data_IF_592397191396
#
_entry.id   IF_592397191396
#
_cell.length_a   1.000
_cell.length_b   1.000
_cell.length_c   1.000
_cell.angle_alpha   90.00
_cell.angle_beta   90.00
_cell.angle_gamma   90.00
#
_symmetry.space_group_name_H-M   'P 1'
#
loop_
_entity.id
_entity.type
_entity.pdbx_description
1 polymer ?
#
# COMPACT_ATOMS: atom_id res chain seq x y z
N UNK A 1 -13.46 -26.59 19.94
CA UNK A 1 -11.95 -25.77 20.00
C UNK A 1 -11.76 -25.22 18.73
N UNK A 2 -12.47 -23.94 18.37
CA UNK A 2 -11.51 -24.01 17.23
C UNK A 2 -10.42 -23.40 16.89
N UNK A 3 -10.17 -23.73 15.82
CA UNK A 3 -8.94 -23.57 15.15
C UNK A 3 -8.46 -22.03 15.16
N UNK A 4 -7.42 -21.60 15.87
CA UNK A 4 -6.78 -20.19 15.43
C UNK A 4 -6.85 -19.75 14.47
N UNK A 5 -7.78 -19.16 13.27
CA UNK A 5 -7.57 -19.22 11.91
C UNK A 5 -6.59 -18.31 12.03
N UNK A 6 -5.45 -18.92 10.91
CA UNK A 6 -3.88 -18.61 10.32
C UNK A 6 -4.29 -16.86 9.83
N UNK A 7 -4.16 -15.82 10.66
CA UNK A 7 -4.52 -14.91 9.85
C UNK A 7 -3.95 -14.39 8.97
N UNK A 8 -4.24 -13.92 7.99
CA UNK A 8 -3.55 -13.69 6.54
C UNK A 8 -3.27 -11.87 6.39
N UNK A 9 -2.00 -11.58 5.41
CA UNK A 9 -2.39 -9.88 5.25
C UNK A 9 -3.52 -9.93 4.61
N UNK A 10 -4.36 -10.32 3.54
CA UNK A 10 -5.51 -9.89 3.24
C UNK A 10 -6.89 -10.17 4.23
N UNK A 11 -6.38 -10.86 5.52
CA UNK A 11 -7.42 -10.68 6.42
C UNK A 11 -7.59 -9.34 7.17
N UNK A 12 -5.97 -8.91 7.60
CA UNK A 12 -5.76 -7.79 8.26
C UNK A 12 -5.48 -6.44 7.89
N UNK A 13 -5.76 -6.69 6.07
CA UNK A 13 -6.41 -5.81 5.14
C UNK A 13 -7.91 -5.30 5.16
N UNK A 14 -8.52 -6.53 5.37
CA UNK A 14 -9.99 -6.69 4.74
C UNK A 14 -10.79 -6.14 6.76
N UNK A 15 -10.28 -6.27 7.77
CA UNK A 15 -10.26 -5.82 9.08
C UNK A 15 -9.95 -4.36 8.56
N UNK A 16 -8.75 -3.84 8.39
CA UNK A 16 -8.88 -2.27 8.35
C UNK A 16 -9.26 -1.65 7.42
N UNK A 17 -9.95 -2.02 6.26
CA UNK A 17 -10.78 -1.51 5.35
C UNK A 17 -11.87 -0.80 6.15
N UNK A 18 -12.42 -1.28 7.16
CA UNK A 18 -13.66 -1.60 7.79
C UNK A 18 -13.75 -1.31 9.02
N UNK A 19 -11.72 -0.20 9.48
CA UNK A 19 -11.79 0.13 10.85
C UNK A 19 -11.58 -0.89 11.93
N UNK A 20 -11.51 -2.01 11.50
CA UNK A 20 -11.17 -2.63 12.62
C UNK A 20 -9.51 -3.24 12.55
N UNK A 21 -8.61 -2.63 13.88
CA UNK A 21 -7.53 -2.63 13.71
C UNK A 21 -6.82 -3.84 15.15
N UNK A 22 -6.14 -4.52 14.58
CA UNK A 22 -5.09 -5.60 15.95
C UNK A 22 -5.04 -4.30 17.02
N UNK A 23 -5.63 -5.01 18.40
CA UNK A 23 -5.04 -4.39 19.62
C UNK A 23 -3.97 -3.75 19.68
N UNK A 24 -3.69 -2.63 19.82
CA UNK A 24 -2.78 -1.46 20.34
C UNK A 24 -1.35 -2.02 21.70
N UNK A 25 -1.03 -3.39 21.44
CA UNK A 25 -0.39 -4.03 22.69
C UNK A 25 1.11 -3.85 22.35
N UNK A 26 1.48 -3.34 21.10
CA UNK A 26 3.25 -3.20 21.03
C UNK A 26 3.64 -4.85 20.27
N UNK A 27 2.73 -5.49 19.76
CA UNK A 27 3.15 -6.43 19.41
C UNK A 27 3.34 -7.04 18.02
N UNK A 28 4.11 -7.40 17.54
CA UNK A 28 4.40 -8.16 15.90
C UNK A 28 3.82 -9.81 15.56
N UNK A 29 2.96 -9.41 14.74
CA UNK A 29 2.47 -10.63 14.20
C UNK A 29 3.02 -10.81 12.96
N UNK A 30 3.14 -12.38 12.86
CA UNK A 30 3.94 -12.75 11.26
C UNK A 30 3.10 -13.86 10.74
N UNK A 31 2.74 -13.19 9.70
CA UNK A 31 2.38 -13.94 8.96
C UNK A 31 2.67 -14.45 7.69
N UNK A 32 2.43 -15.32 6.90
CA UNK A 32 3.08 -15.81 5.14
C UNK A 32 2.78 -14.96 4.13
N UNK A 33 3.93 -14.97 3.49
CA UNK A 33 3.98 -13.73 2.17
C UNK A 33 3.21 -14.45 1.75
N UNK A 34 1.71 -13.27 0.96
CA UNK A 34 0.40 -13.72 0.19
C UNK A 34 0.89 -13.81 -1.39
N UNK A 35 2.62 -13.93 -1.97
CA UNK A 35 2.82 -14.37 -3.37
C UNK A 35 4.55 -14.18 -3.40
N UNK A 36 5.52 -14.32 -4.55
CA UNK A 36 6.60 -14.42 -4.52
C UNK A 36 6.83 -12.82 -4.53
N UNK A 37 6.32 -11.91 -4.81
CA UNK A 37 6.04 -10.86 -5.24
C UNK A 37 7.03 -9.45 -4.76
N UNK A 38 6.40 -9.72 -3.70
CA UNK A 38 6.59 -8.38 -2.43
C UNK A 38 6.81 -9.57 -1.04
N UNK A 39 7.54 -9.06 0.23
CA UNK A 39 7.40 -9.55 1.74
C UNK A 39 7.46 -7.99 2.46
N UNK A 40 7.25 -7.52 3.19
CA UNK A 40 7.24 -6.22 3.95
C UNK A 40 6.72 -6.32 5.63
N UNK A 41 6.03 -4.85 5.99
CA UNK A 41 5.67 -5.08 7.20
C UNK A 41 5.16 -4.02 7.11
N UNK A 42 3.24 -3.97 7.77
CA UNK A 42 2.26 -3.03 7.85
C UNK A 42 1.85 -2.98 9.30
N UNK A 43 2.11 -1.67 9.49
CA UNK A 43 2.32 -1.14 10.81
C UNK A 43 1.48 -0.06 11.48
N UNK A 44 0.59 -0.54 12.45
CA UNK A 44 -0.73 0.18 12.88
C UNK A 44 -0.38 0.85 14.25
N UNK A 45 -1.16 1.03 14.49
CA UNK A 45 -1.24 1.88 16.00
C UNK A 45 -0.33 1.37 17.01
N UNK A 46 0.61 0.99 17.15
CA UNK A 46 1.18 0.01 18.36
C UNK A 46 0.80 -1.70 18.30
N UNK A 47 1.11 -1.92 16.82
CA UNK A 47 0.98 -3.12 16.35
C UNK A 47 1.51 -3.42 15.05
N UNK A 48 2.00 -4.27 14.55
CA UNK A 48 3.13 -4.43 13.74
C UNK A 48 2.94 -6.12 13.11
N UNK A 49 2.58 -5.91 11.44
CA UNK A 49 2.49 -7.16 10.59
C UNK A 49 3.61 -7.43 9.79
N UNK A 50 4.65 -8.48 9.94
CA UNK A 50 5.72 -8.86 9.06
C UNK A 50 5.19 -10.09 8.42
N UNK A 51 5.13 -9.83 6.87
CA UNK A 51 4.58 -10.81 5.85
C UNK A 51 6.13 -11.02 5.33
N UNK A 52 6.47 -12.38 5.60
CA UNK A 52 7.31 -12.98 4.99
C UNK A 52 7.43 -14.23 5.16
N UNK A 53 8.53 -14.83 3.97
CA UNK A 53 8.43 -16.43 3.90
C UNK A 53 9.70 -17.09 4.53
N UNK A 54 10.34 -16.15 5.91
CA UNK A 54 10.96 -16.55 6.47
C UNK A 54 10.22 -16.91 7.70
N UNK A 55 11.54 -17.93 8.39
CA UNK A 55 11.12 -18.63 9.67
C UNK A 55 10.87 -17.23 10.80
N UNK A 56 9.26 -17.27 11.74
CA UNK A 56 9.40 -15.81 12.41
C UNK A 56 10.38 -16.00 13.56
N UNK A 57 11.20 -17.33 14.18
CA UNK A 57 12.28 -17.27 15.23
C UNK A 57 12.79 -16.14 14.84
N UNK A 58 13.49 -16.33 13.73
CA UNK A 58 14.78 -15.46 12.74
C UNK A 58 13.97 -13.89 13.27
N UNK A 59 12.60 -13.55 12.69
CA UNK A 59 12.12 -12.13 12.80
C UNK A 59 12.26 -11.76 14.27
N UNK A 60 11.70 -12.60 14.84
CA UNK A 60 11.36 -12.13 16.17
C UNK A 60 13.20 -12.13 16.73
N UNK A 61 14.24 -12.10 16.15
CA UNK A 61 15.84 -12.14 16.39
C UNK A 61 15.94 -11.27 16.20
N UNK A 62 15.58 -11.03 14.95
CA UNK A 62 16.31 -10.15 14.23
C UNK A 62 15.44 -8.25 14.30
N UNK A 63 14.29 -8.53 14.93
CA UNK A 63 13.75 -7.61 15.53
C UNK A 63 14.31 -6.78 16.93
N UNK A 64 14.37 -7.98 18.05
CA UNK A 64 15.57 -7.52 19.50
C UNK A 64 16.45 -6.91 18.94
N UNK A 65 17.76 -7.58 18.17
CA UNK A 65 18.88 -6.85 17.72
C UNK A 65 18.73 -5.52 16.90
N UNK A 66 17.44 -5.24 16.29
CA UNK A 66 17.62 -4.03 15.47
C UNK A 66 17.51 -3.05 16.85
N UNK A 67 18.57 -2.02 16.37
CA UNK A 67 18.61 -0.89 17.60
C UNK A 67 17.31 0.38 17.21
N UNK A 68 16.33 0.24 17.83
CA UNK A 68 15.16 1.32 17.87
C UNK A 68 14.55 0.83 19.51
N UNK A 69 13.63 1.84 19.09
CA UNK A 69 12.32 1.49 20.52
C UNK A 69 11.71 0.29 20.09
N UNK A 70 11.03 -0.40 21.25
CA UNK A 70 10.16 -1.36 20.33
C UNK A 70 9.14 -1.37 19.93
N UNK A 71 8.46 -0.32 19.62
CA UNK A 71 7.35 0.12 18.74
C UNK A 71 7.72 0.20 16.95
N UNK A 72 8.91 0.85 16.81
CA UNK A 72 9.35 1.26 15.90
C UNK A 72 10.83 0.84 15.45
N UNK A 73 10.86 -0.38 16.45
CA UNK A 73 11.22 -1.57 15.33
C UNK A 73 11.50 -2.27 13.96
N UNK A 74 10.20 -2.87 13.87
CA UNK A 74 9.38 -2.89 12.80
C UNK A 74 9.82 -2.47 11.71
N UNK A 75 9.64 -0.82 11.05
CA UNK A 75 10.33 -0.35 10.42
C UNK A 75 11.41 0.45 10.56
N UNK A 76 12.11 0.38 11.61
CA UNK A 76 13.47 1.06 11.54
C UNK A 76 14.49 0.61 10.22
N UNK A 77 15.68 1.16 10.24
CA UNK A 77 16.45 0.81 9.39
C UNK A 77 17.29 -0.65 9.63
N UNK A 78 17.67 -0.63 10.77
CA UNK A 78 18.00 -1.97 10.85
C UNK A 78 17.49 -3.24 10.64
N UNK A 79 16.40 -3.35 11.20
CA UNK A 79 15.26 -4.86 10.89
C UNK A 79 14.89 -4.81 9.55
N UNK A 80 14.67 -4.07 8.39
CA UNK A 80 14.68 -3.41 7.16
C UNK A 80 16.15 -3.88 6.49
N UNK A 81 16.98 -3.49 6.97
CA UNK A 81 18.06 -3.93 6.25
C UNK A 81 17.90 -5.43 6.60
N UNK A 82 18.05 -6.12 7.83
CA UNK A 82 18.23 -7.33 7.73
C UNK A 82 17.30 -8.05 7.01
N UNK A 83 15.97 -8.07 6.96
CA UNK A 83 14.67 -8.90 6.31
C UNK A 83 15.24 -8.47 4.64
N UNK A 84 15.57 -7.05 3.93
CA UNK A 84 16.18 -6.73 2.74
C UNK A 84 17.69 -8.27 2.23
N UNK A 85 18.06 -8.06 3.29
CA UNK A 85 19.50 -9.16 3.11
C UNK A 85 19.00 -10.31 3.34
N UNK A 86 18.60 -10.81 4.10
CA UNK A 86 17.38 -12.23 4.24
C UNK A 86 16.93 -12.49 2.95
N UNK A 87 16.03 -11.77 2.32
CA UNK A 87 15.49 -12.40 1.38
C UNK A 87 15.98 -12.01 -0.05
N UNK A 88 17.09 -11.29 -0.11
CA UNK A 88 17.71 -10.68 -1.33
C UNK A 88 16.57 -10.12 -1.95
N UNK A 89 15.86 -9.01 -1.66
CA UNK A 89 14.78 -8.13 -1.80
C UNK A 89 15.71 -6.53 -1.57
N UNK A 90 15.03 -5.62 -2.59
CA UNK A 90 15.16 -4.23 -2.41
C UNK A 90 14.18 -3.52 -1.22
N UNK A 91 14.14 -2.66 -0.23
CA UNK A 91 13.57 -1.73 0.50
C UNK A 91 12.68 -0.89 -0.27
N UNK A 92 11.65 -1.01 0.06
CA UNK A 92 11.09 0.13 -0.93
C UNK A 92 10.58 1.23 0.29
N UNK A 93 9.76 2.17 0.08
CA UNK A 93 9.57 3.71 0.59
C UNK A 93 8.97 2.42 2.04
N UNK A 94 8.53 3.62 3.07
CA UNK A 94 7.78 3.41 3.77
C UNK A 94 6.87 4.90 3.96
N UNK A 95 5.50 4.21 3.30
CA UNK A 95 4.54 4.81 2.88
C UNK A 95 3.02 5.01 4.06
N UNK A 96 2.79 6.42 4.21
CA UNK A 96 1.10 5.98 4.62
C UNK A 96 0.30 5.68 3.89
N UNK A 97 0.05 4.32 4.10
CA UNK A 97 -1.29 3.48 3.55
C UNK A 97 -2.71 4.11 3.85
N UNK A 98 -3.36 4.57 2.89
CA UNK A 98 -4.69 4.67 2.99
C UNK A 98 -5.94 4.01 2.17
N UNK A 99 -7.15 3.84 2.71
CA UNK A 99 -7.98 2.97 2.08
C UNK A 99 -9.25 3.94 1.84
N UNK A 100 -10.11 4.20 1.06
CA UNK A 100 -11.71 4.38 0.47
C UNK A 100 -12.67 3.62 0.07
N UNK A 101 -13.43 3.37 0.46
CA UNK A 101 -14.90 2.55 -0.35
C UNK A 101 -15.22 3.33 -1.68
N UNK A 102 -15.67 2.35 -2.61
CA UNK A 102 -15.90 2.58 -4.20
C UNK A 102 -17.18 3.94 -4.20
N UNK A 103 -17.64 4.44 -4.39
CA UNK A 103 -18.87 5.33 -5.11
C UNK A 103 -19.14 5.32 -6.60
N UNK A 104 -20.53 5.29 -6.24
CA UNK A 104 -21.43 5.19 -7.52
C UNK A 104 -21.53 6.01 -8.84
N UNK A 105 -21.68 4.97 -10.04
CA UNK A 105 -21.68 6.45 -11.34
C UNK A 105 -20.03 6.76 -11.52
N UNK A 106 -20.51 7.21 -12.68
CA UNK A 106 -19.09 7.41 -13.64
C UNK A 106 -18.27 8.89 -12.58
N UNK A 107 -17.05 8.54 -13.04
CA UNK A 107 -15.60 9.31 -12.62
C UNK A 107 -16.35 10.50 -12.91
N UNK A 108 -15.57 12.10 -12.33
CA UNK A 108 -16.33 12.98 -12.72
C UNK A 108 -15.26 13.79 -13.46
N UNK A 109 -13.69 13.22 -13.75
CA UNK A 109 -12.98 13.85 -15.17
C UNK A 109 -13.57 12.98 -16.37
N UNK A 110 -13.44 13.41 -17.43
CA UNK A 110 -13.75 13.05 -18.97
C UNK A 110 -11.79 11.80 -18.71
N UNK A 111 -11.84 10.96 -18.44
CA UNK A 111 -10.66 9.61 -18.01
C UNK A 111 -11.09 9.36 -19.79
N UNK A 112 -9.93 8.86 -20.33
CA UNK A 112 -9.73 8.30 -21.60
C UNK A 112 -9.00 6.99 -21.06
N UNK A 113 -8.98 5.61 -21.19
CA UNK A 113 -8.43 4.78 -21.21
C UNK A 113 -7.01 4.09 -22.29
N UNK A 114 -5.92 4.02 -21.85
CA UNK A 114 -5.35 3.94 -22.25
C UNK A 114 -4.26 2.81 -22.47
N UNK A 115 -3.87 1.82 -23.92
CA UNK A 115 -3.32 0.52 -23.67
C UNK A 115 -1.77 1.28 -23.32
N UNK A 116 -1.07 2.37 -23.01
CA UNK A 116 0.43 2.60 -23.57
C UNK A 116 0.97 2.35 -21.68
N UNK A 117 1.50 0.96 -22.09
CA UNK A 117 2.29 1.13 -20.62
C UNK A 117 3.82 1.49 -20.87
N UNK A 118 4.32 2.18 -21.46
CA UNK A 118 6.03 2.48 -21.28
C UNK A 118 5.97 3.64 -20.64
N UNK A 119 4.84 4.64 -20.49
CA UNK A 119 4.96 5.41 -19.24
C UNK A 119 5.18 5.45 -18.06
N UNK A 120 6.81 6.50 -17.61
CA UNK A 120 7.50 5.98 -16.45
C UNK A 120 6.57 5.42 -14.83
N UNK A 121 5.52 5.73 -14.84
CA UNK A 121 4.85 4.88 -14.02
C UNK A 121 3.91 3.92 -13.29
N UNK A 122 3.25 3.55 -15.06
CA UNK A 122 2.84 2.87 -15.59
C UNK A 122 4.00 1.14 -15.42
N UNK A 123 5.03 1.58 -15.94
CA UNK A 123 6.38 0.44 -15.38
C UNK A 123 6.41 0.58 -14.10
N UNK A 124 6.47 1.47 -12.95
CA UNK A 124 7.04 1.69 -11.38
C UNK A 124 5.35 0.81 -11.44
N UNK A 125 3.95 0.51 -11.69
CA UNK A 125 2.78 0.31 -11.29
C UNK A 125 2.95 -1.44 -11.18
N UNK A 126 3.37 -2.45 -12.83
CA UNK A 126 3.70 -3.14 -13.25
C UNK A 126 4.32 -3.71 -12.59
N UNK A 127 5.05 -3.30 -11.46
CA UNK A 127 6.29 -4.35 -10.95
C UNK A 127 5.04 -4.30 -9.75
N UNK A 128 4.36 -3.54 -8.75
CA UNK A 128 3.53 -4.25 -7.99
C UNK A 128 2.60 -4.66 -8.14
N UNK A 129 1.71 -4.90 -9.25
CA UNK A 129 0.49 -5.16 -9.12
C UNK A 129 0.34 -5.85 -10.63
N UNK A 130 -0.82 -6.62 -10.83
CA UNK A 130 -1.57 -7.21 -11.31
C UNK A 130 -2.62 -6.77 -12.26
N UNK A 131 -3.31 -6.92 -13.31
CA UNK A 131 -4.39 -6.32 -13.78
C UNK A 131 -3.83 -5.02 -13.75
N UNK A 132 -2.91 -4.41 -14.32
CA UNK A 132 -2.93 -2.52 -14.26
C UNK A 132 -3.41 -2.40 -15.50
N UNK A 133 -4.34 -1.26 -15.38
CA UNK A 133 -5.56 0.00 -16.07
C UNK A 133 -4.82 1.47 -15.58
N UNK A 134 -4.92 2.04 -17.10
CA UNK A 134 -4.13 2.76 -17.18
C UNK A 134 -5.40 4.06 -17.62
N UNK A 135 -5.98 5.58 -17.21
CA UNK A 135 -6.63 6.37 -17.35
C UNK A 135 -5.87 7.80 -17.66
N UNK A 136 -5.30 8.43 -18.76
CA UNK A 136 -5.46 9.93 -18.83
C UNK A 136 -6.39 10.75 -18.94
N UNK A 137 -5.98 11.92 -18.62
CA UNK A 137 -6.71 13.24 -18.42
C UNK A 137 -5.67 14.27 -18.84
N UNK A 138 -6.16 15.61 -19.85
CA UNK A 138 -5.18 16.91 -19.62
C UNK A 138 -4.56 17.34 -18.09
N UNK A 139 -2.71 17.22 -18.01
CA UNK A 139 -2.47 17.18 -16.98
C UNK A 139 -2.32 16.19 -15.91
N UNK A 140 -2.77 14.35 -15.91
CA UNK A 140 -2.20 13.80 -15.44
C UNK A 140 -2.89 12.50 -15.52
N UNK A 141 -2.85 11.50 -14.83
CA UNK A 141 -2.73 9.96 -15.02
C UNK A 141 -3.36 9.58 -13.80
N UNK A 142 -4.03 7.96 -14.12
CA UNK A 142 -4.27 7.36 -12.97
C UNK A 142 -4.47 6.02 -13.39
N UNK A 143 -4.24 5.47 -12.53
CA UNK A 143 -3.06 3.84 -12.77
C UNK A 143 -4.57 2.87 -11.42
N UNK A 144 -5.13 1.73 -11.95
CA UNK A 144 -5.32 1.23 -11.25
C UNK A 144 -4.78 -0.23 -11.51
N UNK A 145 -4.39 -0.91 -10.33
CA UNK A 145 -4.15 -2.64 -10.21
C UNK A 145 -4.55 -2.88 -9.15
N UNK A 146 -4.18 -4.32 -8.90
CA UNK A 146 -4.27 -5.44 -7.51
C UNK A 146 -3.14 -5.72 -7.30
N UNK A 147 -2.54 -5.32 -6.03
CA UNK A 147 -1.72 -5.26 -5.56
C UNK A 147 -1.24 -6.22 -4.00
N UNK A 148 -0.57 -6.05 -3.54
CA UNK A 148 -0.06 -6.97 -2.47
C UNK A 148 -1.28 -7.35 -1.32
N UNK A 149 -1.17 -8.51 -1.37
CA UNK A 149 -2.49 -9.14 -0.90
C UNK A 149 -4.03 -9.13 -1.24
N UNK A 150 -3.72 -9.10 -2.92
CA UNK A 150 -5.01 -9.06 -3.84
C UNK A 150 -5.61 -7.60 -4.26
N UNK A 151 -4.78 -6.59 -3.06
CA UNK A 151 -6.09 -5.48 -3.34
C UNK A 151 -6.15 -4.30 -4.08
N UNK A 152 -7.12 -3.90 -4.23
CA UNK A 152 -7.15 -2.71 -5.17
C UNK A 152 -6.29 -1.32 -5.23
N UNK A 153 -5.70 -1.24 -5.75
CA UNK A 153 -4.36 0.07 -5.60
C UNK A 153 -4.75 1.15 -6.48
N UNK A 154 -4.59 1.94 -6.10
CA UNK A 154 -4.72 3.39 -6.92
C UNK A 154 -3.03 4.12 -7.43
N UNK A 155 -2.60 4.98 -7.91
CA UNK A 155 -1.71 5.67 -8.19
C UNK A 155 -1.93 6.93 -9.36
N UNK A 156 -2.04 8.09 -9.04
CA UNK A 156 -1.91 9.11 -9.74
C UNK A 156 -1.13 9.64 -9.83
N UNK A 157 -0.92 10.54 -11.20
CA UNK A 157 0.62 11.92 -11.47
C UNK A 157 -0.45 12.99 -11.92
N UNK A 158 0.22 14.19 -11.36
CA UNK A 158 -0.49 15.48 -11.94
C UNK A 158 0.93 16.03 -12.67
N UNK A 159 0.80 16.59 -13.66
CA UNK A 159 2.03 17.78 -14.73
C UNK A 159 2.79 18.64 -13.96
N UNK A 160 3.66 19.00 -13.50
CA UNK A 160 3.95 19.99 -12.68
C UNK A 160 3.39 21.30 -13.26
N UNK A 161 3.08 21.47 -14.22
CA UNK A 161 2.42 22.86 -14.88
C UNK A 161 0.87 23.24 -14.37
N UNK A 162 -0.09 21.95 -14.24
CA UNK A 162 -1.33 21.15 -14.07
C UNK A 162 -1.61 21.20 -12.10
N UNK A 163 -0.52 21.51 -11.52
CA UNK A 163 -0.75 21.64 -9.98
C UNK A 163 -1.49 22.30 -9.75
N UNK A 164 -1.73 22.75 -8.34
CA UNK A 164 -2.50 23.70 -7.33
C UNK A 164 -4.24 24.01 -8.19
N UNK A 165 -4.16 23.09 -9.21
CA UNK A 165 -5.88 22.58 -9.04
C UNK A 165 -7.03 22.14 -8.92
N UNK A 166 -6.74 21.50 -8.09
CA UNK A 166 -7.34 20.09 -7.27
C UNK A 166 -7.64 18.98 -8.41
N UNK A 167 -7.24 18.99 -9.33
CA UNK A 167 -6.70 17.72 -10.29
C UNK A 167 -5.76 16.22 -9.71
N UNK A 168 -5.13 16.54 -8.63
CA UNK A 168 -4.68 14.98 -7.74
C UNK A 168 -5.95 14.37 -7.14
N UNK A 169 -6.82 15.58 -6.64
CA UNK A 169 -7.76 14.95 -5.49
C UNK A 169 -8.84 14.35 -6.78
N UNK A 170 -9.08 15.16 -8.09
CA UNK A 170 -10.26 15.15 -8.57
C UNK A 170 -10.14 13.30 -9.51
N UNK A 171 -8.56 13.21 -9.65
CA UNK A 171 -8.05 12.06 -10.03
C UNK A 171 -8.16 10.13 -8.70
N UNK A 172 -8.00 10.93 -7.77
CA UNK A 172 -7.84 10.31 -6.70
C UNK A 172 -9.73 9.71 -6.14
N UNK A 173 -10.67 10.37 -6.42
CA UNK A 173 -12.06 10.82 -6.80
C UNK A 173 -12.36 9.63 -7.85
N UNK A 174 -12.49 9.75 -8.59
CA UNK A 174 -12.16 9.16 -10.23
C UNK A 174 -11.78 7.53 -9.67
N UNK A 175 -11.08 7.77 -9.37
CA UNK A 175 -10.62 6.05 -8.89
C UNK A 175 -11.48 5.18 -8.26
N UNK A 176 -12.32 6.46 -7.59
CA UNK A 176 -13.03 5.16 -6.97
C UNK A 176 -14.53 4.55 -7.11
N UNK A 177 -14.51 5.56 -8.40
CA UNK A 177 -15.63 5.45 -9.07
C UNK A 177 -15.50 4.35 -10.26
N UNK A 178 -14.15 3.60 -10.21
CA UNK A 178 -13.84 2.75 -11.49
C UNK A 178 -13.54 0.97 -10.90
N UNK A 179 -14.02 1.22 -9.63
CA UNK A 179 -13.31 -0.11 -9.02
C UNK A 179 -15.38 -1.26 -9.03
N UNK A 180 -15.23 -2.48 -9.55
CA UNK A 180 -15.66 -3.36 -8.91
C UNK A 180 -16.56 -3.42 -7.94
N UNK A 181 -18.00 -3.43 -7.88
CA UNK A 181 -18.76 -3.25 -6.64
C UNK A 181 -18.46 -3.85 -5.51
N UNK A 182 -18.54 -3.49 -4.39
CA UNK A 182 -18.20 -4.37 -3.10
C UNK A 182 -16.93 -3.98 -2.60
N UNK A 183 -16.38 -3.46 -3.92
CA UNK A 183 -14.68 -3.39 -3.36
C UNK A 183 -14.11 -1.86 -3.20
N UNK A 184 -12.74 -2.32 -1.99
CA UNK A 184 -12.27 -0.74 -1.39
C UNK A 184 -11.06 -0.80 -2.03
N UNK A 185 -10.12 0.61 -2.06
CA UNK A 185 -9.39 1.21 -2.97
C UNK A 185 -8.34 1.50 -2.03
N UNK A 186 -6.91 0.92 -2.40
CA UNK A 186 -5.78 1.62 -1.16
C UNK A 186 -4.96 2.35 -2.01
N UNK A 187 -4.01 3.07 -1.36
CA UNK A 187 -3.22 3.71 -1.66
C UNK A 187 -1.88 4.17 -1.14
N UNK A 188 -0.66 4.34 -1.29
CA UNK A 188 0.20 4.26 -0.69
C UNK A 188 0.68 5.42 -1.04
N UNK A 189 1.07 7.02 0.09
CA UNK A 189 1.77 8.04 -0.30
C UNK A 189 2.99 8.14 0.80
N UNK A 190 4.29 8.60 0.22
CA UNK A 190 5.28 8.85 1.11
C UNK A 190 4.73 10.24 2.01
N UNK A 191 5.24 9.57 3.41
CA UNK A 191 4.72 10.97 3.89
C UNK A 191 5.70 12.24 3.76
N UNK A 192 6.53 12.15 3.14
CA UNK A 192 7.00 13.50 2.67
C UNK A 192 6.36 14.40 1.49
N UNK A 193 5.41 13.58 0.53
CA UNK A 193 4.68 13.77 -0.71
C UNK A 193 3.28 14.35 0.37
N UNK A 194 3.37 15.99 0.58
CA UNK A 194 2.36 16.15 1.36
C UNK A 194 0.91 16.51 0.55
N UNK A 195 1.77 17.04 -0.68
CA UNK A 195 0.75 17.46 -1.78
C UNK A 195 -0.34 15.47 -1.97
N UNK A 196 0.38 14.69 -2.05
CA UNK A 196 -0.64 13.63 -2.12
C UNK A 196 -1.02 13.28 -1.28
N UNK A 197 -0.29 13.10 0.25
CA UNK A 197 -1.29 13.31 1.32
C UNK A 197 -2.84 13.99 1.79
N UNK A 198 -2.38 14.90 1.14
CA UNK A 198 -3.63 16.20 1.46
C UNK A 198 -4.76 15.49 -0.18
N UNK A 199 -4.32 15.13 -0.98
CA UNK A 199 -5.40 15.38 -1.90
C UNK A 199 -5.79 14.02 -1.80
N UNK A 200 -5.10 12.95 -1.52
CA UNK A 200 -5.98 11.51 -1.31
C UNK A 200 -7.07 11.59 0.47
N UNK A 201 -6.45 12.77 1.21
CA UNK A 201 -7.46 12.67 2.27
C UNK A 201 -8.85 13.06 1.61
N UNK A 202 -8.75 14.71 0.96
CA UNK A 202 -9.67 15.43 0.59
C UNK A 202 -10.48 14.17 -0.37
N UNK A 203 -10.38 13.86 -1.24
CA UNK A 203 -10.96 12.67 -2.04
C UNK A 203 -11.35 11.51 -1.18
N UNK A 204 -11.46 11.38 0.47
CA UNK A 204 -12.27 10.72 1.16
C UNK A 204 -11.08 9.26 1.71
N UNK A 205 -10.01 9.19 1.32
CA UNK A 205 -9.29 8.14 1.82
C UNK A 205 -8.62 7.98 3.35
N UNK A 206 -8.83 7.38 3.99
CA UNK A 206 -8.54 7.29 5.59
C UNK A 206 -7.35 6.58 5.62
N UNK A 207 -6.56 7.43 6.47
CA UNK A 207 -5.40 6.52 6.94
C UNK A 207 -5.32 5.60 7.84
N UNK A 208 -4.55 4.04 7.54
CA UNK A 208 -4.87 3.07 8.04
C UNK A 208 -3.85 2.77 8.69
N UNK A 209 -2.51 3.22 8.48
CA UNK A 209 -0.74 2.71 8.90
C UNK A 209 0.15 2.93 8.11
N UNK A 210 1.21 2.67 7.94
CA UNK A 210 2.76 2.50 7.91
C UNK A 210 2.89 0.95 6.66
N UNK A 211 3.30 1.09 5.62
CA UNK A 211 3.75 0.14 5.26
C UNK A 211 4.67 0.11 3.95
N UNK A 212 5.59 -0.79 4.21
CA UNK A 212 6.77 -0.77 3.15
C UNK A 212 6.97 -2.22 2.83
N UNK A 213 6.83 -2.42 1.40
CA UNK A 213 7.24 -3.44 0.83
C UNK A 213 8.61 -3.60 0.01
N UNK A 214 9.02 -4.67 0.24
CA UNK A 214 10.34 -5.12 0.29
C UNK A 214 10.36 -6.03 -1.75
N UNK A 215 11.15 -5.76 -2.49
CA UNK A 215 11.01 -6.54 -3.72
C UNK A 215 11.75 -6.91 -4.49
N UNK A 216 12.19 -7.95 -5.22
CA UNK A 216 13.11 -8.45 -5.99
C UNK A 216 14.01 -7.14 -6.70
N UNK A 217 15.41 -7.18 -6.59
CA UNK A 217 16.11 -5.95 -7.18
C UNK A 217 15.36 -6.11 -8.88
N UNK A 218 15.91 -4.92 -9.53
CA UNK A 218 15.74 -4.82 -10.94
C UNK A 218 16.48 -5.94 -11.62
#
# INVERSE_FOLDING_TARGET
MTNPQRRTLAGFLADAARGRFPPPNGEVTIVPQPGPRTAGVLSFSAHAVVFTAEDPAWVHTALAEAVAEPLAAPLCPGFLTALAGRTGRTIGNVDLLTVAGRLPGPPPLPLVEIADLEHPRVVRALRFRDGVRVWTVPGGVLVLGVGVAGRWEAAVEVDPQATGRGLGRALAISARHLLPEGEVIWAQQAPGNAASVRAFQAAGYRPVGAEVLLSRPR
#
